data_IF_960124549860
#
_entry.id   IF_960124549860
#
_cell.length_a   1.000
_cell.length_b   1.000
_cell.length_c   1.000
_cell.angle_alpha   90.00
_cell.angle_beta   90.00
_cell.angle_gamma   90.00
#
_symmetry.space_group_name_H-M   'P 1'
#
loop_
_entity.id
_entity.type
_entity.pdbx_description
1 polymer ?
#
# COMPACT_ATOMS: atom_id res chain seq x y z
N UNK A 1 -47.91 8.38 1.55
CA UNK A 1 -46.38 7.45 1.46
C UNK A 1 -46.16 6.48 1.25
N UNK A 2 -46.42 6.87 -0.32
CA UNK A 2 -45.21 6.40 -1.56
C UNK A 2 -44.22 6.72 -1.73
N UNK A 3 -43.98 8.02 -1.15
CA UNK A 3 -42.36 9.28 -1.02
C UNK A 3 -42.15 8.14 -0.27
N UNK A 4 -42.09 7.57 1.08
CA UNK A 4 -41.40 7.32 1.82
C UNK A 4 -40.68 6.29 1.69
N UNK A 5 -41.02 5.16 0.90
CA UNK A 5 -40.49 3.97 0.25
C UNK A 5 -39.59 4.16 -0.78
N UNK A 6 -39.62 5.17 -1.60
CA UNK A 6 -38.84 5.61 -2.38
C UNK A 6 -37.29 5.93 -1.34
N UNK A 7 -37.46 6.69 -0.28
CA UNK A 7 -36.48 7.68 -0.17
C UNK A 7 -35.75 6.02 1.05
N UNK A 8 -36.29 5.48 1.16
CA UNK A 8 -35.73 4.35 2.40
C UNK A 8 -35.03 3.33 1.09
N UNK A 9 -35.66 3.47 -0.25
CA UNK A 9 -34.68 2.75 -1.21
C UNK A 9 -33.31 3.16 -1.54
N UNK A 10 -33.57 4.50 -1.96
CA UNK A 10 -32.24 5.71 -2.47
C UNK A 10 -30.95 5.28 -1.18
N UNK A 11 -31.61 5.68 0.52
CA UNK A 11 -30.54 5.33 1.10
C UNK A 11 -30.02 4.07 1.63
N UNK A 12 -30.92 2.68 1.53
CA UNK A 12 -30.14 1.70 0.91
C UNK A 12 -28.91 1.70 -0.25
N UNK A 13 -29.48 1.81 -1.20
CA UNK A 13 -28.33 2.49 -2.38
C UNK A 13 -27.21 2.75 -1.96
N UNK A 14 -27.18 4.17 -1.31
CA UNK A 14 -26.16 4.74 -0.96
C UNK A 14 -24.95 3.98 0.18
N UNK A 15 -25.96 3.35 1.06
CA UNK A 15 -25.16 2.57 1.99
C UNK A 15 -24.19 1.54 0.94
N UNK A 16 -24.92 0.87 -0.03
CA UNK A 16 -24.10 -0.60 -0.71
C UNK A 16 -22.36 0.48 -1.50
N UNK A 17 -23.19 1.58 -1.81
CA UNK A 17 -21.97 2.09 -2.75
C UNK A 17 -20.39 1.99 -1.73
N UNK A 18 -20.72 2.46 -0.15
CA UNK A 18 -19.70 2.34 0.40
C UNK A 18 -19.15 1.29 0.66
N UNK A 19 -19.52 -0.02 0.45
CA UNK A 19 -19.05 -1.32 0.77
C UNK A 19 -17.55 -2.04 -0.43
N UNK A 20 -17.74 -0.91 -1.60
CA UNK A 20 -16.74 -1.36 -2.92
C UNK A 20 -15.37 -0.86 -2.15
N UNK A 21 -15.27 0.05 -1.39
CA UNK A 21 -13.73 0.36 -1.44
C UNK A 21 -12.90 -0.66 -0.74
N UNK A 22 -13.08 -1.26 -0.23
CA UNK A 22 -12.40 -2.80 0.64
C UNK A 22 -11.71 -2.88 -0.03
N UNK A 23 -10.70 -2.42 -1.07
CA UNK A 23 -9.64 -3.58 -1.74
C UNK A 23 -8.54 -3.80 -1.13
N UNK A 24 -8.26 -5.05 -1.09
CA UNK A 24 -7.08 -6.08 -0.20
C UNK A 24 -5.68 -5.32 -0.71
N UNK A 25 -5.68 -4.15 -1.17
CA UNK A 25 -4.05 -3.82 -1.55
C UNK A 25 -2.99 -3.85 -0.62
N UNK A 26 -2.27 -4.87 -0.48
CA UNK A 26 -1.28 -4.73 0.43
C UNK A 26 -0.77 -4.03 0.76
N UNK A 27 -0.13 -3.09 2.28
CA UNK A 27 0.05 -2.38 2.74
C UNK A 27 1.64 -1.87 2.04
N UNK A 28 2.04 -0.73 1.55
CA UNK A 28 3.41 -0.51 1.13
C UNK A 28 4.53 -1.20 2.36
N UNK A 29 4.26 -0.70 3.08
CA UNK A 29 5.10 -1.43 4.62
C UNK A 29 4.70 -2.29 5.01
N UNK A 30 5.57 -3.62 5.55
CA UNK A 30 4.92 -4.41 6.56
C UNK A 30 5.90 -4.54 7.40
N UNK A 31 5.04 -3.79 8.81
CA UNK A 31 6.17 -3.71 10.27
C UNK A 31 6.90 -5.25 10.35
N UNK A 32 5.84 -6.08 10.40
CA UNK A 32 6.84 -7.52 10.82
C UNK A 32 7.86 -7.63 9.81
N UNK A 33 8.13 -6.92 8.78
CA UNK A 33 9.07 -7.12 7.87
C UNK A 33 10.70 -6.57 8.04
N UNK A 34 10.45 -5.04 8.98
CA UNK A 34 11.43 -4.70 9.36
C UNK A 34 12.60 -5.20 9.89
N UNK A 35 13.70 -4.90 9.80
CA UNK A 35 14.74 -5.69 10.77
C UNK A 35 15.68 -4.65 10.45
N UNK A 36 16.03 -3.85 11.42
CA UNK A 36 16.82 -2.76 11.14
C UNK A 36 18.51 -3.64 11.69
N UNK A 37 18.54 -4.72 12.44
CA UNK A 37 19.77 -5.24 12.31
C UNK A 37 19.87 -6.17 11.64
N UNK A 38 19.63 -5.61 10.47
CA UNK A 38 20.09 -7.17 9.38
C UNK A 38 20.81 -6.21 8.44
N UNK A 39 22.19 -7.11 7.96
CA UNK A 39 23.21 -6.86 6.90
C UNK A 39 22.91 -7.01 5.91
N UNK A 40 23.45 -5.91 4.66
CA UNK A 40 23.03 -5.90 3.54
C UNK A 40 24.47 -5.44 2.89
N UNK A 41 24.54 -6.06 1.93
CA UNK A 41 25.61 -5.48 1.19
C UNK A 41 25.99 -4.07 0.76
N UNK A 42 26.93 -3.88 0.51
CA UNK A 42 27.41 -1.98 0.05
C UNK A 42 26.92 -1.89 -1.33
N UNK A 43 26.25 -2.91 -1.86
CA UNK A 43 26.49 -2.26 -3.66
C UNK A 43 25.15 -1.51 -3.74
N UNK A 44 25.94 -0.71 -5.00
CA UNK A 44 24.69 0.12 -5.15
C UNK A 44 24.04 -0.56 -6.29
N UNK A 45 22.73 -0.74 -6.17
CA UNK A 45 21.48 -1.10 -7.18
C UNK A 45 20.17 -0.27 -6.83
N UNK A 46 20.38 0.89 -7.03
CA UNK A 46 19.17 1.22 -6.36
C UNK A 46 17.67 1.39 -6.26
N UNK A 47 17.09 0.82 -6.22
CA UNK A 47 15.49 0.63 -6.07
C UNK A 47 14.42 1.86 -6.09
N UNK A 48 13.22 2.10 -6.60
CA UNK A 48 12.76 3.27 -5.93
C UNK A 48 11.56 2.79 -5.15
N UNK A 49 10.92 2.23 -3.74
CA UNK A 49 10.29 1.63 -2.96
C UNK A 49 8.58 2.22 -3.12
N UNK A 50 7.97 1.35 -3.06
CA UNK A 50 6.20 1.67 -2.72
C UNK A 50 6.27 3.03 -1.89
N UNK A 51 6.61 3.69 -1.43
CA UNK A 51 6.98 4.81 -0.34
C UNK A 51 7.47 5.76 -0.78
N UNK A 52 7.90 5.65 -2.32
CA UNK A 52 8.55 7.17 -3.02
C UNK A 52 9.95 6.95 -2.33
N UNK A 53 10.31 6.58 -1.87
CA UNK A 53 12.06 6.75 -1.42
C UNK A 53 13.03 5.51 -2.24
N UNK A 54 14.19 6.74 -2.40
CA UNK A 54 15.38 5.62 -2.92
C UNK A 54 16.09 4.68 -2.29
N UNK A 55 16.21 3.44 -2.04
CA UNK A 55 17.44 2.90 -1.07
C UNK A 55 18.30 2.25 -2.35
N UNK A 56 19.34 1.89 -1.55
CA UNK A 56 20.47 1.62 -2.07
C UNK A 56 20.72 0.29 -2.86
N UNK A 57 19.74 -0.64 -2.24
CA UNK A 57 19.41 -1.29 -3.17
C UNK A 57 17.96 -2.46 -2.65
N UNK A 58 18.28 -3.36 -3.55
CA UNK A 58 16.59 -4.16 -3.01
C UNK A 58 16.66 -4.98 -1.63
N UNK A 59 17.69 -5.38 -0.96
CA UNK A 59 17.81 -5.67 0.86
C UNK A 59 17.40 -4.08 1.57
N UNK A 60 18.04 -3.73 1.27
CA UNK A 60 17.66 -2.57 2.02
C UNK A 60 16.09 -1.73 2.17
N UNK A 61 15.51 -2.35 0.64
CA UNK A 61 14.52 -1.85 0.46
C UNK A 61 13.43 -3.21 1.18
N UNK A 62 13.79 -4.13 1.53
CA UNK A 62 13.23 -5.38 2.35
C UNK A 62 13.51 -5.16 3.44
N UNK A 63 14.39 -4.59 3.81
CA UNK A 63 14.37 -4.67 5.45
C UNK A 63 13.81 -3.75 6.06
N UNK A 64 14.01 -2.72 4.96
CA UNK A 64 12.46 -1.20 5.59
C UNK A 64 11.32 -1.65 5.89
N UNK A 65 11.16 -2.92 5.39
CA UNK A 65 9.10 -3.11 5.55
C UNK A 65 8.83 -3.58 4.28
N UNK A 66 9.44 -2.87 3.27
CA UNK A 66 8.50 -2.68 1.81
C UNK A 66 8.30 -4.10 1.07
N UNK A 67 6.75 -3.65 1.06
CA UNK A 67 6.47 -4.92 0.06
C UNK A 67 6.81 -5.16 -1.04
N UNK A 68 7.00 -3.94 -2.23
CA UNK A 68 7.13 -4.00 -3.80
C UNK A 68 8.23 -2.56 -4.16
N UNK A 69 8.73 -2.74 -4.42
CA UNK A 69 9.79 -2.11 -5.43
C UNK A 69 10.21 -2.17 -6.91
N UNK A 70 10.61 -1.07 -7.84
CA UNK A 70 10.97 -0.92 -8.68
C UNK A 70 12.74 -0.57 -9.02
N UNK A 71 13.59 -1.31 -10.00
CA UNK A 71 14.36 -0.42 -10.40
C UNK A 71 14.48 0.53 -10.86
N UNK A 72 15.64 1.28 -10.24
CA UNK A 72 15.86 2.69 -10.25
C UNK A 72 15.57 3.62 -9.18
N UNK A 73 16.37 4.65 -9.42
CA UNK A 73 16.04 5.50 -8.60
C UNK A 73 14.60 6.41 -8.80
N UNK A 74 14.27 6.66 -7.71
CA UNK A 74 12.85 7.52 -7.52
C UNK A 74 13.32 8.40 -8.57
N UNK A 75 12.07 8.83 -9.39
CA UNK A 75 11.72 10.56 -10.28
C UNK A 75 11.45 11.39 -10.06
#
# INVERSE_FOLDING_TARGET
>A
MKTYALFAALLLFLIAAKCTESTSSQPCIDESKINPNAICTMEYNPVCGCDGKTYGNQCQAAHAGLTSWESGECK
#
